data_IF_991851928352
#
_entry.id   IF_991851928352
#
_cell.length_a   1.000
_cell.length_b   1.000
_cell.length_c   1.000
_cell.angle_alpha   90.00
_cell.angle_beta   90.00
_cell.angle_gamma   90.00
#
_symmetry.space_group_name_H-M   'P 1'
#
loop_
_entity.id
_entity.type
_entity.pdbx_description
1 polymer ?
#
# COMPACT_ATOMS: atom_id res chain seq x y z
N UNK A 1 -4.82 -1.60 19.19
CA UNK A 1 -4.32 -1.83 17.71
C UNK A 1 -3.69 -0.86 16.72
N UNK A 2 -2.38 -1.08 16.49
CA UNK A 2 -2.14 -0.39 15.54
C UNK A 2 -1.35 -1.13 14.42
N UNK A 3 -1.04 -0.61 13.02
CA UNK A 3 -0.59 -0.99 12.19
C UNK A 3 0.65 -1.35 12.28
N UNK A 4 1.09 -2.22 11.73
CA UNK A 4 2.87 -2.77 12.06
C UNK A 4 3.49 -1.09 11.73
N UNK A 5 4.32 -1.53 12.98
CA UNK A 5 5.42 -0.57 12.63
C UNK A 5 6.41 -0.64 11.23
N UNK A 6 6.75 -2.40 11.41
CA UNK A 6 7.62 -2.45 10.22
C UNK A 6 7.83 -2.47 9.24
N UNK A 7 6.47 -1.45 8.30
CA UNK A 7 6.34 -1.23 7.02
C UNK A 7 7.41 -0.52 6.14
N UNK A 8 8.00 -0.67 5.15
CA UNK A 8 8.99 -0.06 4.18
C UNK A 8 8.32 0.98 3.63
N UNK A 9 7.33 1.49 3.91
CA UNK A 9 6.67 2.44 3.11
C UNK A 9 5.67 3.39 4.07
N UNK A 10 5.40 4.49 3.51
CA UNK A 10 4.59 5.55 4.68
C UNK A 10 3.33 5.20 5.04
N UNK A 11 2.67 5.95 6.19
CA UNK A 11 1.46 5.11 6.38
C UNK A 11 0.60 6.63 6.63
N UNK A 12 -0.77 6.62 6.32
CA UNK A 12 -1.50 7.66 6.74
C UNK A 12 -2.84 7.13 6.91
N UNK A 13 -3.31 7.28 8.28
CA UNK A 13 -4.28 6.52 9.33
C UNK A 13 -5.80 7.32 9.47
N UNK A 14 -6.68 7.42 9.29
CA UNK A 14 -7.51 8.17 9.90
C UNK A 14 -8.70 7.15 10.68
N UNK A 15 -9.48 6.94 11.48
CA UNK A 15 -10.04 6.03 11.31
C UNK A 15 -9.95 4.67 11.00
N UNK A 16 -10.87 4.43 10.10
CA UNK A 16 -11.03 3.12 9.70
C UNK A 16 -10.16 3.08 7.77
N UNK A 17 -9.99 4.16 7.34
CA UNK A 17 -9.32 4.43 6.47
C UNK A 17 -7.71 4.49 6.61
N UNK A 18 -7.05 3.89 5.88
CA UNK A 18 -5.46 4.05 5.41
C UNK A 18 -5.07 4.04 4.62
N UNK A 19 -4.00 5.04 4.11
CA UNK A 19 -3.26 5.02 2.75
C UNK A 19 -1.75 4.73 3.06
N UNK A 20 -1.49 4.19 1.94
CA UNK A 20 -0.43 3.26 1.85
C UNK A 20 0.69 4.41 0.57
N UNK A 21 1.74 5.28 1.08
CA UNK A 21 2.37 5.78 0.22
C UNK A 21 3.66 5.83 -0.23
N UNK A 22 4.86 5.54 -1.18
CA UNK A 22 5.67 5.44 -1.13
C UNK A 22 6.31 6.46 -2.64
N UNK A 23 7.73 6.77 -2.05
CA UNK A 23 8.23 7.55 -3.75
C UNK A 23 9.25 6.57 -4.03
N UNK A 24 9.18 6.42 -5.01
CA UNK A 24 10.12 5.11 -5.99
C UNK A 24 11.08 5.79 -6.26
N UNK A 25 12.33 5.97 -6.64
CA UNK A 25 13.58 6.53 -7.43
C UNK A 25 13.57 5.48 -8.77
N UNK A 26 14.11 6.56 -9.66
CA UNK A 26 13.88 5.87 -11.25
C UNK A 26 15.08 4.45 -11.08
N UNK A 27 14.49 3.51 -11.95
CA UNK A 27 14.99 2.76 -11.67
C UNK A 27 15.26 1.41 -10.27
N UNK A 28 14.52 2.00 -9.53
CA UNK A 28 13.88 1.16 -7.83
C UNK A 28 12.53 0.50 -8.74
N UNK A 29 12.35 -0.41 -7.32
CA UNK A 29 11.13 -1.23 -7.40
C UNK A 29 10.08 -0.75 -6.02
N UNK A 30 9.01 -0.91 -6.21
CA UNK A 30 7.86 -0.20 -5.33
C UNK A 30 7.96 -1.57 -4.38
N UNK A 31 7.71 -1.14 -3.13
CA UNK A 31 7.60 -1.84 -2.06
C UNK A 31 5.82 -2.28 -1.38
N UNK A 32 5.37 -1.68 -2.05
CA UNK A 32 3.49 -0.91 -1.53
C UNK A 32 2.94 -2.73 -1.63
N UNK A 33 3.49 -3.86 -2.43
CA UNK A 33 2.53 -4.75 -2.47
C UNK A 33 3.14 -5.58 -0.98
N UNK A 34 4.60 -5.66 -0.92
CA UNK A 34 4.65 -6.42 0.55
C UNK A 34 4.05 -5.88 1.84
N UNK A 35 4.09 -4.16 1.89
CA UNK A 35 3.80 -3.57 2.81
C UNK A 35 2.13 -3.81 2.78
N UNK A 36 1.45 -4.00 1.87
CA UNK A 36 -0.53 -4.71 1.85
C UNK A 36 -0.43 -5.87 2.37
N UNK A 37 0.75 -7.07 1.97
CA UNK A 37 0.52 -8.47 2.30
C UNK A 37 0.79 -8.23 3.40
N UNK A 38 1.31 -7.14 4.45
CA UNK A 38 1.94 -7.80 5.58
C UNK A 38 0.74 -6.79 6.73
N UNK A 39 0.13 -6.04 5.72
CA UNK A 39 -1.42 -5.22 6.75
C UNK A 39 -2.65 -6.25 6.39
N UNK A 40 -2.76 -6.78 5.48
CA UNK A 40 -3.42 -7.91 4.97
C UNK A 40 -3.49 -9.65 6.45
N UNK A 41 -2.24 -9.77 6.50
CA UNK A 41 -1.74 -10.61 7.64
C UNK A 41 -2.81 -10.38 9.26
N UNK A 42 -2.44 -8.77 9.29
CA UNK A 42 -2.40 -8.55 10.14
C UNK A 42 -3.68 -8.25 10.79
N UNK A 43 -4.48 -7.39 9.59
CA UNK A 43 -5.75 -7.40 9.29
C UNK A 43 -6.59 -8.60 9.79
N UNK A 44 -6.18 -9.37 9.25
CA UNK A 44 -6.94 -11.17 9.50
C UNK A 44 -6.99 -11.44 10.86
N UNK A 45 -5.55 -11.43 10.84
CA UNK A 45 -5.38 -11.80 12.62
C UNK A 45 -6.02 -10.85 13.98
N UNK A 46 -6.64 -9.48 13.25
CA UNK A 46 -7.23 -9.19 13.88
C UNK A 46 -8.68 -8.86 13.73
N UNK A 47 -9.31 -9.81 13.22
CA UNK A 47 -10.00 -9.60 12.35
C UNK A 47 -11.21 -8.28 12.03
N UNK A 48 -9.97 -7.84 11.39
CA UNK A 48 -10.25 -6.13 10.44
C UNK A 48 -10.11 -6.58 9.05
N UNK A 49 -10.77 -7.60 8.59
CA UNK A 49 -10.85 -7.74 6.84
C UNK A 49 -10.57 -6.17 6.16
N UNK A 50 -9.53 -6.19 5.05
CA UNK A 50 -9.65 -5.28 4.44
C UNK A 50 -10.62 -5.21 3.34
N UNK A 51 -11.53 -4.13 3.21
CA UNK A 51 -12.51 -3.70 1.91
C UNK A 51 -12.19 -3.63 0.65
N UNK A 52 -11.88 -5.03 0.07
CA UNK A 52 -11.36 -5.06 -1.82
C UNK A 52 -12.00 -3.94 -2.57
N UNK A 53 -13.33 -3.70 -2.28
CA UNK A 53 -13.95 -2.86 -3.34
C UNK A 53 -13.57 -1.52 -3.13
N UNK A 54 -13.59 -1.22 -2.12
CA UNK A 54 -13.15 0.54 -1.28
C UNK A 54 -11.55 0.56 -1.58
N UNK A 55 -11.29 -0.53 -1.70
CA UNK A 55 -9.19 -0.32 -1.77
C UNK A 55 -9.25 -0.16 -3.68
N UNK A 56 -7.97 1.30 -3.73
CA UNK A 56 -7.82 1.34 -4.71
C UNK A 56 -6.01 1.32 -4.65
N UNK A 57 -5.90 1.35 -5.82
CA UNK A 57 -4.45 1.46 -6.03
C UNK A 57 -4.04 2.60 -6.76
N UNK A 58 -3.13 3.42 -6.91
CA UNK A 58 -2.54 4.77 -7.50
C UNK A 58 -1.46 4.94 -7.83
N UNK A 59 -0.81 5.12 -9.57
CA UNK A 59 0.43 5.84 -9.61
C UNK A 59 0.80 7.08 -10.09
N UNK A 60 1.37 7.87 -9.54
CA UNK A 60 1.44 9.03 -9.92
C UNK A 60 3.04 9.37 -10.36
N UNK A 61 3.08 9.35 -11.80
CA UNK A 61 4.32 9.76 -12.37
C UNK A 61 4.67 11.27 -13.21
N UNK A 62 5.46 11.82 -12.91
CA UNK A 62 5.68 13.45 -13.76
C UNK A 62 6.42 13.34 -15.02
N UNK A 63 6.61 11.95 -15.27
CA UNK A 63 7.60 11.94 -16.69
C UNK A 63 6.66 11.29 -17.85
N UNK A 64 6.61 11.68 -18.92
CA UNK A 64 5.91 11.62 -20.31
C UNK A 64 6.29 10.33 -20.72
N UNK A 65 7.28 9.52 -19.87
CA UNK A 65 7.68 7.87 -20.26
C UNK A 65 7.25 7.11 -19.24
N UNK A 66 5.63 7.20 -18.66
CA UNK A 66 5.04 6.03 -17.79
C UNK A 66 4.94 4.46 -18.02
N UNK A 67 5.94 3.59 -17.69
CA UNK A 67 5.84 2.23 -17.40
C UNK A 67 5.00 1.75 -16.32
N UNK A 68 3.87 1.83 -16.74
CA UNK A 68 2.30 1.43 -15.56
C UNK A 68 3.32 0.64 -14.32
N UNK A 69 3.36 0.80 -13.56
CA UNK A 69 4.09 -0.33 -12.42
C UNK A 69 2.65 -1.58 -12.39
N UNK A 70 3.26 -2.31 -11.89
CA UNK A 70 2.61 -3.98 -12.09
C UNK A 70 0.84 -3.25 -10.66
N UNK A 71 0.41 -3.54 -10.82
CA UNK A 71 -0.83 -3.74 -10.29
C UNK A 71 -0.58 -4.27 -9.04
N UNK A 72 -1.19 -3.87 -7.80
CA UNK A 72 -1.51 -4.06 -6.56
C UNK A 72 -2.83 -4.97 -6.37
N UNK A 73 -2.39 -6.43 -5.49
CA UNK A 73 -2.90 -7.44 -5.34
C UNK A 73 -3.86 -7.61 -3.93
N UNK A 74 -5.11 -7.79 -3.67
CA UNK A 74 -5.69 -7.58 -2.18
C UNK A 74 -5.95 -9.20 -2.20
#
# INVERSE_FOLDING_TARGET
DEIPANLTVDTSKYADDCTLDQAVGAGEISHVQQALDIIQNWSVSNKMTINVKKTKDMWICFTESVLEPPPVYI
#
